data_IF_335916583461
#
_entry.id   IF_335916583461
#
_cell.length_a   1.000
_cell.length_b   1.000
_cell.length_c   1.000
_cell.angle_alpha   90.00
_cell.angle_beta   90.00
_cell.angle_gamma   90.00
#
_symmetry.space_group_name_H-M   'P 1'
#
loop_
_entity.id
_entity.type
_entity.pdbx_description
1 polymer ?
#
# COMPACT_ATOMS: atom_id res chain seq x y z
N UNK A 1 -33.47 3.45 0.95
CA UNK A 1 -32.75 3.89 1.76
C UNK A 1 -31.37 3.34 0.21
N UNK A 2 -31.75 2.28 -0.17
CA UNK A 2 -31.03 1.38 -1.22
C UNK A 2 -30.71 2.51 -2.66
N UNK A 3 -31.96 3.34 -2.72
CA UNK A 3 -31.48 3.78 -4.30
C UNK A 3 -30.91 5.19 -3.67
N UNK A 4 -31.76 6.09 -2.81
CA UNK A 4 -30.42 7.07 -1.95
C UNK A 4 -29.09 6.79 -2.15
N UNK A 5 -28.82 6.01 -1.70
CA UNK A 5 -27.44 5.75 -1.75
C UNK A 5 -26.46 5.58 -3.01
N UNK A 6 -27.49 4.82 -3.88
CA UNK A 6 -26.70 4.41 -5.34
C UNK A 6 -26.96 5.73 -6.02
N UNK A 7 -27.89 6.63 -5.82
CA UNK A 7 -28.01 8.15 -6.35
C UNK A 7 -27.38 8.62 -6.14
N UNK A 8 -26.64 8.30 -4.75
CA UNK A 8 -25.91 9.61 -3.97
C UNK A 8 -24.35 9.11 -4.54
N UNK A 9 -24.27 8.13 -5.02
CA UNK A 9 -22.89 7.61 -5.23
C UNK A 9 -22.61 7.77 -7.10
N UNK A 10 -23.51 7.74 -7.79
CA UNK A 10 -23.21 7.84 -9.08
C UNK A 10 -23.31 9.38 -9.23
N UNK A 11 -24.00 10.13 -8.54
CA UNK A 11 -23.63 11.62 -8.50
C UNK A 11 -22.48 12.29 -8.22
N UNK A 12 -21.68 11.85 -6.80
CA UNK A 12 -20.41 11.80 -6.55
C UNK A 12 -19.62 11.40 -7.76
N UNK A 13 -19.51 10.40 -8.17
CA UNK A 13 -18.77 9.91 -9.59
C UNK A 13 -18.46 10.91 -10.40
N UNK A 14 -19.94 11.62 -10.57
CA UNK A 14 -20.24 12.64 -12.28
C UNK A 14 -19.82 13.79 -11.36
N UNK A 15 -19.31 14.40 -10.71
CA UNK A 15 -18.93 15.46 -10.10
C UNK A 15 -17.36 14.95 -10.45
N UNK A 16 -16.95 14.25 -9.84
CA UNK A 16 -15.58 13.77 -9.84
C UNK A 16 -14.92 13.40 -11.50
N UNK A 17 -15.63 13.19 -12.39
CA UNK A 17 -14.94 12.77 -13.31
C UNK A 17 -15.11 14.10 -13.89
N UNK A 18 -15.74 15.18 -13.82
CA UNK A 18 -15.06 16.48 -14.39
C UNK A 18 -14.35 17.55 -13.59
N UNK A 19 -13.99 17.07 -12.39
CA UNK A 19 -12.83 17.55 -11.75
C UNK A 19 -11.19 16.52 -12.35
N UNK A 20 -11.42 15.58 -13.39
CA UNK A 20 -9.79 14.62 -13.42
C UNK A 20 -9.21 15.54 -14.34
N UNK A 21 -8.06 15.69 -13.49
CA UNK A 21 -6.97 16.62 -14.04
C UNK A 21 -5.74 15.55 -14.53
N UNK A 22 -5.98 15.25 -15.98
CA UNK A 22 -5.23 14.34 -16.71
C UNK A 22 -3.66 14.81 -16.95
N UNK A 23 -3.55 15.63 -16.61
CA UNK A 23 -1.92 16.05 -16.74
C UNK A 23 -0.99 15.32 -15.45
N UNK A 24 -1.57 15.13 -13.78
CA UNK A 24 -1.00 14.67 -13.00
C UNK A 24 -0.83 13.08 -13.58
N UNK A 25 -1.36 12.61 -14.38
CA UNK A 25 -1.11 11.13 -14.98
C UNK A 25 -0.11 10.92 -16.21
N UNK A 26 0.35 11.83 -16.27
CA UNK A 26 1.11 12.20 -17.35
C UNK A 26 2.60 12.79 -16.56
N UNK A 27 2.42 13.44 -15.56
CA UNK A 27 3.68 13.23 -15.03
C UNK A 27 5.03 12.34 -14.98
N UNK A 28 5.78 12.25 -14.97
CA UNK A 28 7.09 11.32 -15.22
C UNK A 28 7.54 11.72 -13.40
N UNK A 29 6.85 10.70 -12.65
CA UNK A 29 7.11 10.62 -11.31
C UNK A 29 8.63 10.02 -11.17
N UNK A 30 9.49 9.78 -11.92
CA UNK A 30 10.26 9.31 -11.77
C UNK A 30 11.71 10.28 -11.80
N UNK A 31 11.49 11.14 -13.00
CA UNK A 31 12.32 12.19 -13.16
C UNK A 31 11.65 13.15 -11.72
N UNK A 32 10.67 13.69 -11.35
CA UNK A 32 10.48 14.27 -10.20
C UNK A 32 11.28 13.70 -8.89
N UNK A 33 11.29 12.20 -8.81
CA UNK A 33 11.91 11.58 -7.55
C UNK A 33 13.70 11.93 -7.47
N UNK A 34 13.98 11.78 -8.50
CA UNK A 34 15.20 11.74 -8.87
C UNK A 34 15.90 12.95 -8.70
N UNK A 35 15.28 14.50 -8.87
CA UNK A 35 15.26 15.38 -8.57
C UNK A 35 14.84 15.98 -7.21
N UNK A 36 13.87 15.03 -6.57
CA UNK A 36 13.76 15.35 -4.74
C UNK A 36 15.07 14.25 -4.00
N UNK A 37 15.18 13.41 -4.68
CA UNK A 37 16.33 12.65 -4.12
C UNK A 37 17.77 13.44 -3.71
N UNK A 38 18.19 14.03 -4.42
CA UNK A 38 19.06 14.83 -5.15
C UNK A 38 18.83 15.86 -3.87
N UNK A 39 17.78 16.98 -4.10
CA UNK A 39 17.50 18.03 -3.82
C UNK A 39 17.50 18.15 -1.92
N UNK A 40 16.66 16.71 -1.51
CA UNK A 40 16.36 16.90 -0.22
C UNK A 40 16.41 15.76 0.54
N UNK A 41 17.04 14.82 0.18
CA UNK A 41 17.78 13.14 0.77
C UNK A 41 18.72 13.27 0.49
N UNK A 42 19.91 14.07 -0.29
CA UNK A 42 21.11 13.70 -0.61
C UNK A 42 21.60 12.87 -1.10
N UNK A 43 20.63 12.10 -2.38
CA UNK A 43 21.15 11.03 -2.82
C UNK A 43 20.48 9.85 -2.04
N UNK A 44 20.44 9.64 -0.96
CA UNK A 44 20.39 8.15 0.26
C UNK A 44 19.05 7.79 -0.31
N UNK A 45 17.84 7.60 -1.18
CA UNK A 45 17.23 7.03 -2.20
C UNK A 45 17.63 5.89 -3.36
N UNK A 46 18.58 6.13 -3.52
CA UNK A 46 18.82 5.11 -4.62
C UNK A 46 18.73 3.63 -5.03
N UNK A 47 18.40 3.34 -3.92
CA UNK A 47 17.99 1.53 -3.86
C UNK A 47 15.99 1.85 -3.95
N UNK A 48 15.36 3.27 -3.12
CA UNK A 48 13.94 2.97 -3.59
C UNK A 48 13.26 3.63 -5.05
N UNK A 49 12.29 2.01 -4.99
CA UNK A 49 11.33 2.39 -6.26
C UNK A 49 10.23 3.24 -5.76
N UNK A 50 10.00 4.02 -7.38
CA UNK A 50 8.09 4.68 -7.16
C UNK A 50 7.68 4.37 -8.27
N UNK A 51 6.31 4.13 -8.09
CA UNK A 51 5.86 3.28 -9.22
C UNK A 51 3.85 3.89 -9.20
N UNK A 52 3.80 3.97 -10.17
CA UNK A 52 1.81 4.43 -10.32
C UNK A 52 0.91 3.16 -9.97
N UNK A 53 0.09 3.17 -9.14
CA UNK A 53 -0.70 2.38 -8.75
C UNK A 53 -2.17 1.93 -8.89
N UNK A 54 -2.72 1.20 -9.96
CA UNK A 54 -4.10 1.38 -10.72
C UNK A 54 -5.10 0.57 -9.49
N UNK A 55 -4.56 0.09 -8.72
CA UNK A 55 -5.29 -0.76 -7.53
C UNK A 55 -5.83 0.10 -6.11
N UNK A 56 -4.54 1.04 -5.98
CA UNK A 56 -5.01 1.51 -4.91
C UNK A 56 -6.01 2.64 -4.36
N UNK A 57 -6.58 2.17 -3.41
CA UNK A 57 -7.70 3.52 -3.43
C UNK A 57 -8.42 3.70 -1.92
N UNK A 58 -7.40 3.15 -1.01
CA UNK A 58 -7.90 4.09 0.39
C UNK A 58 -6.80 5.03 0.93
N UNK A 59 -5.77 5.11 -0.06
CA UNK A 59 -4.22 6.30 -0.07
C UNK A 59 -4.31 6.69 -1.35
N UNK A 60 -3.37 8.07 -1.20
CA UNK A 60 -3.31 8.00 -2.59
C UNK A 60 -1.36 8.22 -2.73
N UNK A 61 -0.62 8.20 -1.43
CA UNK A 61 0.67 7.39 -1.05
C UNK A 61 0.53 6.27 -0.21
N UNK A 62 1.62 5.39 -0.62
CA UNK A 62 2.34 4.37 0.33
C UNK A 62 3.96 3.86 -0.14
N UNK A 63 3.94 4.19 1.54
CA UNK A 63 5.66 3.73 1.26
C UNK A 63 5.88 2.34 2.20
N UNK A 64 6.85 1.83 1.47
CA UNK A 64 6.84 0.07 2.71
C UNK A 64 8.54 -0.19 1.94
N UNK A 65 8.84 -0.57 3.17
CA UNK A 65 10.26 -1.68 3.17
C UNK A 65 10.26 -2.63 3.01
N UNK A 66 10.91 -3.26 1.97
CA UNK A 66 10.99 -4.85 1.21
C UNK A 66 12.04 -5.48 1.27
N UNK A 67 12.76 -5.89 1.79
CA UNK A 67 14.24 -6.95 1.74
C UNK A 67 15.20 -5.64 1.45
N UNK A 68 15.79 -5.27 2.56
CA UNK A 68 16.63 -3.74 1.99
C UNK A 68 16.67 -2.35 1.17
N UNK A 69 15.03 -2.39 0.56
CA UNK A 69 14.94 -1.63 -0.27
C UNK A 69 13.65 -0.77 -0.47
N UNK A 70 13.26 0.32 -0.17
CA UNK A 70 11.47 1.12 -0.12
C UNK A 70 11.34 0.75 -1.57
N UNK A 71 9.86 0.68 -1.39
CA UNK A 71 8.57 0.80 -2.24
C UNK A 71 7.33 2.06 -2.47
N UNK A 72 7.74 3.46 -2.96
CA UNK A 72 6.39 3.91 -2.96
C UNK A 72 5.77 3.93 -3.79
N UNK A 73 4.57 3.92 -3.70
CA UNK A 73 3.53 3.61 -4.33
C UNK A 73 2.32 5.01 -4.86
N UNK A 74 2.39 5.62 -5.70
CA UNK A 74 1.24 6.38 -6.17
C UNK A 74 -0.35 6.15 -6.65
N UNK A 75 -1.55 6.23 -5.90
CA UNK A 75 -2.40 5.94 -6.56
C UNK A 75 -3.06 6.53 -7.95
N UNK A 76 -3.07 6.29 -8.97
CA UNK A 76 -3.80 6.74 -10.36
C UNK A 76 -5.15 7.08 -10.03
N UNK A 77 -6.03 6.23 -9.42
CA UNK A 77 -7.29 6.45 -8.78
C UNK A 77 -7.73 7.69 -8.49
N UNK A 78 -6.48 7.92 -6.98
CA UNK A 78 -6.90 9.45 -6.35
C UNK A 78 -6.25 10.39 -6.73
N UNK A 79 -4.98 10.59 -6.96
CA UNK A 79 -4.86 11.85 -7.66
C UNK A 79 -4.75 12.15 -8.75
N UNK A 80 -5.55 11.50 -9.34
CA UNK A 80 -6.03 12.13 -10.76
C UNK A 80 -7.40 12.98 -10.80
N UNK A 81 -7.42 13.23 -9.34
CA UNK A 81 -8.63 14.08 -8.92
C UNK A 81 -7.85 15.71 -8.72
N UNK A 82 -7.01 15.39 -8.38
CA UNK A 82 -5.74 16.58 -7.53
C UNK A 82 -4.98 17.18 -8.50
N UNK A 83 -4.50 18.34 -8.12
CA UNK A 83 -3.35 19.18 -8.52
C UNK A 83 -1.81 18.57 -8.42
N UNK A 84 -1.53 18.76 -9.93
CA UNK A 84 0.31 18.83 -9.86
C UNK A 84 0.77 18.89 -8.76
N UNK A 85 0.89 19.84 -7.89
CA UNK A 85 1.24 20.48 -6.24
C UNK A 85 0.81 19.46 -5.46
N UNK A 86 0.03 18.52 -5.41
CA UNK A 86 -0.58 17.43 -4.38
C UNK A 86 0.12 16.23 -4.69
N UNK A 87 0.00 16.12 -5.95
CA UNK A 87 0.74 14.59 -6.42
C UNK A 87 2.40 15.56 -5.84
N UNK A 88 3.26 16.29 -5.87
CA UNK A 88 4.26 16.79 -5.74
C UNK A 88 4.26 16.54 -3.68
N UNK A 89 3.60 16.68 -3.07
CA UNK A 89 3.25 17.38 -2.08
C UNK A 89 3.22 15.29 -1.27
N UNK A 90 2.23 14.94 -2.17
CA UNK A 90 1.98 13.40 -1.99
C UNK A 90 3.58 12.39 -1.92
N UNK A 91 4.48 12.33 -3.29
CA UNK A 91 5.23 12.01 -3.63
C UNK A 91 6.70 12.34 -2.39
N UNK A 92 6.50 13.71 -2.03
CA UNK A 92 7.30 13.79 -0.84
C UNK A 92 7.04 13.16 0.51
N UNK A 93 5.74 13.52 0.58
CA UNK A 93 5.19 12.76 2.05
C UNK A 93 5.80 11.05 2.07
N UNK A 94 5.74 10.23 1.28
CA UNK A 94 6.45 9.01 0.96
C UNK A 94 7.69 8.71 1.25
N UNK A 95 8.57 10.40 0.16
CA UNK A 95 10.07 9.87 -0.11
C UNK A 95 10.60 10.23 1.44
N UNK A 96 10.05 11.18 2.63
CA UNK A 96 10.40 11.93 3.82
C UNK A 96 10.13 9.99 4.83
N UNK A 97 8.97 8.96 4.46
CA UNK A 97 9.25 7.71 4.98
C UNK A 97 10.26 6.85 4.49
N UNK A 98 10.55 6.58 3.58
CA UNK A 98 11.54 5.96 2.28
C UNK A 98 12.64 6.53 3.14
N UNK A 99 13.37 7.66 3.59
CA UNK A 99 14.16 7.92 3.97
C UNK A 99 14.39 7.94 5.17
N UNK A 100 13.66 8.23 6.21
CA UNK A 100 13.33 7.77 7.50
C UNK A 100 14.01 6.39 7.94
N UNK A 101 13.03 5.24 6.37
CA UNK A 101 12.99 3.74 6.80
C UNK A 101 14.89 3.05 6.35
N UNK A 102 15.22 4.20 5.79
CA UNK A 102 17.00 3.97 5.31
C UNK A 102 17.76 4.25 6.29
N UNK A 103 17.84 5.78 6.66
CA UNK A 103 18.56 5.91 7.95
C UNK A 103 18.18 5.47 9.62
N UNK A 104 17.24 5.08 9.68
CA UNK A 104 16.68 4.93 10.79
C UNK A 104 16.27 3.54 10.93
N UNK A 105 17.43 2.32 11.10
CA UNK A 105 16.89 0.46 11.19
C UNK A 105 15.66 0.79 12.08
N UNK A 106 15.64 1.21 13.44
CA UNK A 106 14.77 1.42 14.49
C UNK A 106 12.83 2.20 14.22
N UNK A 107 13.44 2.45 12.57
CA UNK A 107 12.16 4.03 12.60
C UNK A 107 10.60 2.64 11.86
N UNK A 108 9.81 3.00 12.78
CA UNK A 108 8.64 1.99 12.91
C UNK A 108 7.56 2.62 12.96
N UNK A 109 6.65 2.11 11.78
CA UNK A 109 5.70 2.98 11.89
C UNK A 109 4.41 2.81 13.25
N UNK A 110 4.60 2.49 14.59
CA UNK A 110 3.99 2.78 15.61
C UNK A 110 3.39 3.92 16.02
N UNK A 111 3.38 5.17 16.13
CA UNK A 111 2.78 5.85 15.97
C UNK A 111 2.36 6.60 14.40
N UNK A 112 1.61 6.28 13.80
CA UNK A 112 1.11 6.20 12.38
C UNK A 112 2.65 6.36 11.01
N UNK A 113 3.71 6.60 11.67
CA UNK A 113 4.72 7.16 10.61
C UNK A 113 5.67 8.25 10.90
N UNK A 114 4.45 8.90 11.86
CA UNK A 114 4.70 10.48 11.66
C UNK A 114 5.60 11.23 13.03
N UNK A 115 6.25 10.60 13.25
CA UNK A 115 6.52 11.24 14.83
C UNK A 115 8.03 12.56 14.52
N UNK A 116 8.82 12.87 15.47
CA UNK A 116 9.28 14.43 15.25
C UNK A 116 10.07 14.10 14.30
N UNK A 117 10.99 13.12 13.70
CA UNK A 117 11.81 12.86 12.48
C UNK A 117 10.82 13.44 11.43
N UNK A 118 10.06 12.89 11.51
CA UNK A 118 9.39 12.72 9.90
C UNK A 118 8.68 14.62 10.03
N UNK A 119 8.17 14.80 11.10
CA UNK A 119 7.65 16.57 11.07
C UNK A 119 8.90 17.62 11.28
N UNK A 120 9.52 17.09 11.23
CA UNK A 120 10.95 18.38 11.21
C UNK A 120 11.37 18.15 9.52
N UNK A 121 11.50 16.80 9.06
CA UNK A 121 12.07 16.85 7.23
C UNK A 121 10.67 17.28 6.63
N UNK A 122 9.58 17.61 7.26
CA UNK A 122 7.94 17.90 6.61
C UNK A 122 8.41 19.46 6.54
N UNK A 123 8.65 19.83 7.55
CA UNK A 123 8.86 21.58 7.97
C UNK A 123 9.84 22.04 6.95
N UNK A 124 10.85 21.57 6.81
CA UNK A 124 11.78 22.23 6.06
C UNK A 124 11.72 22.52 4.78
N UNK A 125 11.42 21.16 3.86
CA UNK A 125 10.93 20.92 2.86
C UNK A 125 9.77 21.47 2.49
N UNK A 126 8.67 21.81 3.11
CA UNK A 126 7.50 22.88 3.56
C UNK A 126 8.15 24.94 2.60
N UNK A 127 9.39 24.84 4.11
CA UNK A 127 9.74 26.28 4.30
C UNK A 127 10.88 26.46 2.54
N UNK A 128 11.49 25.37 2.49
CA UNK A 128 12.31 25.68 1.14
C UNK A 128 11.13 25.75 -0.35
N UNK A 129 10.32 24.86 -0.01
CA UNK A 129 9.67 24.55 -1.71
C UNK A 129 8.60 25.70 -1.63
N UNK A 130 7.62 26.07 -0.35
CA UNK A 130 6.35 26.60 -0.60
C UNK A 130 4.99 25.55 -0.50
N UNK A 131 5.85 24.47 -0.71
CA UNK A 131 4.72 23.42 -0.47
C UNK A 131 3.88 22.93 0.91
N UNK A 132 2.77 22.58 0.41
CA UNK A 132 2.00 22.20 2.65
C UNK A 132 2.08 20.99 2.06
N UNK A 133 3.13 20.03 2.67
CA UNK A 133 3.24 18.52 3.03
C UNK A 133 2.91 18.42 4.14
N UNK A 134 1.67 17.69 3.77
CA UNK A 134 0.92 17.38 5.94
C UNK A 134 1.15 15.90 5.85
N UNK A 135 0.68 15.49 7.32
CA UNK A 135 0.52 14.02 7.88
C UNK A 135 -0.69 13.59 6.98
N UNK A 136 -1.95 14.36 7.15
CA UNK A 136 -3.09 13.64 6.67
C UNK A 136 -3.65 14.28 5.22
N UNK A 137 -3.24 13.55 4.41
CA UNK A 137 -4.11 13.89 3.28
C UNK A 137 -5.48 13.56 3.25
N UNK A 138 -6.73 14.35 2.93
CA UNK A 138 -7.90 14.30 2.95
C UNK A 138 -8.41 13.57 1.37
N UNK A 139 -9.19 12.52 1.29
CA UNK A 139 -9.38 12.15 0.09
C UNK A 139 -10.90 11.31 0.11
N UNK A 140 -11.83 11.60 1.39
CA UNK A 140 -12.87 11.04 1.47
C UNK A 140 -13.58 10.89 0.36
N UNK A 141 -14.13 12.02 -0.07
CA UNK A 141 -15.39 11.44 -1.22
C UNK A 141 -14.35 10.63 -2.33
N UNK A 142 -13.23 11.07 -3.09
CA UNK A 142 -12.93 10.02 -3.83
C UNK A 142 -12.22 8.65 -3.54
N UNK A 143 -11.75 8.38 -2.03
CA UNK A 143 -12.16 6.44 -1.64
C UNK A 143 -13.47 6.12 -1.63
N UNK A 144 -14.68 6.90 -1.21
CA UNK A 144 -15.85 6.92 -1.45
C UNK A 144 -16.59 6.37 -2.60
N UNK A 145 -16.05 7.21 -3.94
CA UNK A 145 -16.25 7.06 -4.95
C UNK A 145 -15.45 6.46 -5.77
N UNK A 146 -14.68 5.62 -4.85
CA UNK A 146 -13.85 4.26 -5.33
C UNK A 146 -14.93 3.16 -5.04
N UNK A 147 -15.84 2.82 -4.09
CA UNK A 147 -16.34 2.24 -3.48
C UNK A 147 -17.65 1.30 -4.20
N UNK A 148 -17.37 1.28 -5.83
CA UNK A 148 -18.60 0.97 -6.56
C UNK A 148 -19.43 -0.05 -6.61
N UNK A 149 -19.09 -1.00 -5.29
CA UNK A 149 -19.31 -2.81 -5.26
C UNK A 149 -20.06 -2.43 -3.93
N UNK A 150 -22.03 -2.27 -3.67
CA UNK A 150 -22.38 -2.18 -2.26
C UNK A 150 -23.42 -3.24 -2.53
N UNK A 151 -23.61 -3.59 -1.47
CA UNK A 151 -23.81 -4.66 -0.69
C UNK A 151 -25.34 -4.20 0.51
N UNK A 152 -26.33 -5.03 0.36
CA UNK A 152 -26.93 -4.41 1.34
C UNK A 152 -27.65 -5.99 2.36
N UNK A 153 -27.43 -6.13 3.50
CA UNK A 153 -27.82 -7.27 4.32
C UNK A 153 -29.08 -6.64 4.43
N UNK A 154 -29.93 -7.65 4.25
CA UNK A 154 -31.64 -8.36 4.70
C UNK A 154 -32.02 -8.49 6.01
N UNK A 155 -31.14 -8.69 6.62
CA UNK A 155 -31.82 -8.62 8.68
C UNK A 155 -31.36 -7.24 9.26
N UNK A 156 -31.69 -7.49 10.48
CA UNK A 156 -32.28 -6.67 11.29
C UNK A 156 -31.38 -4.69 11.55
N UNK A 157 -29.92 -5.29 11.44
CA UNK A 157 -28.68 -4.14 11.19
C UNK A 157 -29.20 -3.10 10.05
N UNK A 158 -30.03 -3.34 9.16
CA UNK A 158 -30.62 -2.30 8.20
C UNK A 158 -31.32 -0.59 9.06
N UNK A 159 -31.74 -1.48 9.99
CA UNK A 159 -32.14 -0.75 11.23
C UNK A 159 -31.05 0.40 12.30
N UNK A 160 -29.88 -0.56 12.22
CA UNK A 160 -28.86 -0.20 13.19
C UNK A 160 -27.77 0.91 12.64
N UNK A 161 -27.62 1.75 13.71
CA UNK A 161 -26.38 2.98 13.16
C UNK A 161 -24.87 2.16 13.72
N UNK A 162 -23.82 2.39 12.56
CA UNK A 162 -24.03 3.61 11.80
C UNK A 162 -24.02 3.16 10.01
N UNK A 163 -24.43 2.04 10.07
CA UNK A 163 -23.95 1.07 8.59
C UNK A 163 -25.71 0.58 7.73
N UNK A 164 -26.76 1.09 8.52
CA UNK A 164 -27.69 0.64 8.46
C UNK A 164 -27.70 -0.90 7.14
N UNK A 165 -27.00 -1.82 7.45
CA UNK A 165 -27.18 -2.56 6.77
C UNK A 165 -25.75 -2.60 5.31
N UNK A 166 -25.67 -1.72 5.26
CA UNK A 166 -24.22 -1.51 3.75
C UNK A 166 -23.66 -1.67 3.88
N UNK A 167 -22.82 -2.43 3.35
CA UNK A 167 -21.17 -2.55 2.76
C UNK A 167 -20.81 -2.04 1.50
N UNK A 168 -19.69 -1.21 1.32
CA UNK A 168 -19.15 -0.35 -0.17
C UNK A 168 -18.19 -0.97 0.22
N UNK A 169 -17.44 -1.37 -0.85
CA UNK A 169 -15.84 -1.59 -1.27
C UNK A 169 -15.47 -1.30 -2.87
N UNK A 170 -14.04 -1.19 -3.15
CA UNK A 170 -13.70 -0.76 -4.09
C UNK A 170 -13.26 -2.29 -4.92
N UNK A 171 -13.72 -3.43 -4.48
CA UNK A 171 -13.48 -4.43 -5.14
C UNK A 171 -14.60 -5.34 -4.93
N UNK A 172 -14.97 -6.25 -5.53
CA UNK A 172 -16.47 -7.07 -5.82
C UNK A 172 -15.21 -8.47 -4.88
N UNK A 173 -15.29 -8.36 -3.57
CA UNK A 173 -15.94 -9.26 -3.17
C UNK A 173 -17.10 -9.00 -1.85
N UNK A 174 -17.84 -9.71 -2.27
CA UNK A 174 -18.66 -9.91 -0.88
C UNK A 174 -18.56 -9.82 0.35
N UNK A 175 -19.32 -9.24 1.48
CA UNK A 175 -19.25 -9.80 2.84
C UNK A 175 -18.98 -10.80 2.97
N UNK A 176 -17.97 -11.92 3.99
CA UNK A 176 -17.86 -13.14 4.53
C UNK A 176 -16.90 -13.00 5.22
N UNK A 177 -16.82 -14.67 5.70
CA UNK A 177 -15.77 -15.10 6.93
C UNK A 177 -14.32 -14.55 6.96
N UNK A 178 -13.95 -13.67 6.03
CA UNK A 178 -12.58 -13.40 5.95
C UNK A 178 -12.76 -12.02 6.83
N UNK A 179 -13.93 -11.04 6.62
CA UNK A 179 -13.70 -10.20 7.39
C UNK A 179 -13.77 -9.92 9.03
N UNK A 180 -13.03 -9.44 9.60
CA UNK A 180 -13.02 -9.36 11.09
C UNK A 180 -14.63 -9.39 11.79
N UNK A 181 -15.26 -8.56 11.07
CA UNK A 181 -16.65 -8.75 11.78
C UNK A 181 -17.79 -9.13 11.43
N UNK A 182 -17.53 -10.51 10.61
CA UNK A 182 -18.69 -11.24 10.10
C UNK A 182 -18.77 -12.02 11.45
N UNK A 183 -18.01 -12.62 11.79
CA UNK A 183 -18.77 -13.11 13.18
C UNK A 183 -19.49 -12.71 14.49
N UNK A 184 -19.42 -11.72 14.67
CA UNK A 184 -20.27 -10.71 15.44
C UNK A 184 -21.66 -10.71 14.30
N UNK A 185 -21.19 -10.33 13.19
CA UNK A 185 -22.26 -9.73 12.61
C UNK A 185 -23.56 -10.67 12.12
N UNK A 186 -22.68 -12.79 12.08
CA UNK A 186 -23.59 -13.46 12.08
C UNK A 186 -24.36 -13.97 13.32
N UNK A 187 -23.88 -13.54 14.72
CA UNK A 187 -24.19 -13.88 15.78
C UNK A 187 -25.62 -12.54 15.87
N UNK A 188 -24.98 -11.46 15.90
CA UNK A 188 -26.05 -10.37 16.37
C UNK A 188 -27.19 -10.14 15.36
N UNK A 189 -26.85 -10.42 13.68
CA UNK A 189 -27.98 -9.76 12.85
C UNK A 189 -28.39 -11.37 12.11
N UNK A 190 -27.55 -12.11 11.73
CA UNK A 190 -27.48 -13.47 11.44
C UNK A 190 -28.21 -13.09 9.60
N UNK A 191 -28.43 -12.00 9.38
CA UNK A 191 -28.87 -11.34 8.30
C UNK A 191 -27.98 -12.03 6.60
N UNK A 192 -28.43 -12.15 5.41
CA UNK A 192 -27.28 -12.03 4.49
C UNK A 192 -27.16 -10.88 3.45
N UNK A 193 -25.94 -10.63 3.06
CA UNK A 193 -25.71 -9.46 2.11
C UNK A 193 -25.74 -9.64 0.64
N UNK A 194 -26.63 -8.88 -0.14
CA UNK A 194 -26.93 -8.83 -1.02
C UNK A 194 -26.59 -7.83 -2.17
N UNK A 195 -25.89 -8.40 -3.27
CA UNK A 195 -25.33 -7.05 -3.99
C UNK A 195 -26.45 -5.58 -4.96
N UNK A 196 -26.36 -4.76 -4.51
CA UNK A 196 -27.44 -3.66 -5.06
C UNK A 196 -26.41 -3.04 -6.24
N UNK A 197 -24.85 -2.69 -6.07
CA UNK A 197 -25.05 -2.32 -7.06
C UNK A 197 -23.59 -2.64 -7.70
N UNK A 198 -23.07 -2.67 -8.23
CA UNK A 198 -22.04 -3.17 -9.36
C UNK A 198 -21.72 -1.68 -10.58
N UNK A 199 -20.30 -1.76 -10.70
CA UNK A 199 -20.24 -0.59 -12.33
C UNK A 199 -20.35 -1.58 -13.27
N UNK A 200 -20.45 -0.41 -14.35
CA UNK A 200 -21.02 -0.84 -15.45
C UNK A 200 -19.69 -1.86 -16.13
N UNK A 201 -19.75 -2.90 -16.49
CA UNK A 201 -19.26 -3.75 -17.39
C UNK A 201 -18.84 -2.88 -18.65
N UNK A 202 -17.30 -2.34 -18.22
CA UNK A 202 -17.03 -2.09 -19.96
C UNK A 202 -17.04 -2.97 -21.08
N UNK A 203 -16.89 -2.64 -21.70
CA UNK A 203 -17.10 -2.67 -23.17
C UNK A 203 -15.81 -3.57 -23.44
N UNK A 204 -16.14 -5.18 -23.74
CA UNK A 204 -14.37 -5.50 -24.29
C UNK A 204 -14.11 -5.00 -25.53
N UNK A 205 -13.84 -4.12 -25.79
CA UNK A 205 -12.84 -4.51 -27.01
C UNK A 205 -12.65 -5.37 -27.94
N UNK A 206 -12.95 -5.84 -29.27
CA UNK A 206 -12.80 -6.95 -29.72
C UNK A 206 -11.29 -7.09 -29.07
N UNK A 207 -11.04 -8.42 -29.54
CA UNK A 207 -9.80 -9.03 -29.78
C UNK A 207 -9.74 -9.19 -30.54
N UNK A 208 -8.64 -8.58 -31.39
CA UNK A 208 -7.76 -8.93 -32.61
C UNK A 208 -7.31 -10.26 -32.44
N UNK A 209 -7.62 -10.87 -33.41
CA UNK A 209 -7.29 -12.26 -33.72
C UNK A 209 -5.86 -12.56 -33.40
N UNK A 210 -5.25 -13.08 -32.61
CA UNK A 210 -4.00 -13.73 -32.29
C UNK A 210 -3.42 -14.76 -33.27
N UNK A 211 -2.50 -14.26 -34.21
CA UNK A 211 -2.37 -15.59 -35.30
C UNK A 211 -1.64 -16.11 -34.40
N UNK A 212 -1.90 -17.57 -34.42
CA UNK A 212 -1.26 -19.01 -33.97
C UNK A 212 0.16 -18.93 -34.58
N UNK A 213 1.04 -18.56 -33.60
CA UNK A 213 2.49 -19.43 -34.09
C UNK A 213 2.77 -19.97 -33.90
N UNK A 214 2.93 -21.45 -34.38
CA UNK A 214 3.07 -22.87 -34.14
C UNK A 214 4.42 -22.91 -33.03
N UNK A 215 4.71 -23.10 -32.18
CA UNK A 215 5.85 -24.06 -31.49
C UNK A 215 5.64 -25.29 -31.16
N UNK A 216 7.34 -25.95 -31.98
CA UNK A 216 7.31 -26.64 -31.81
C UNK A 216 8.68 -26.76 -31.15
N UNK A 217 8.83 -27.71 -29.99
CA UNK A 217 9.94 -28.25 -29.55
C UNK A 217 9.73 -28.54 -28.03
N UNK A 218 9.95 -29.74 -28.04
CA UNK A 218 9.74 -30.54 -26.00
C UNK A 218 10.98 -30.01 -25.01
N UNK A 219 11.27 -29.67 -24.53
CA UNK A 219 12.00 -29.81 -23.31
C UNK A 219 11.66 -30.41 -21.92
N UNK A 220 11.59 -31.52 -21.92
CA UNK A 220 11.47 -32.55 -20.85
C UNK A 220 12.87 -32.98 -20.57
N UNK A 221 13.59 -32.64 -20.41
CA UNK A 221 14.82 -33.85 -19.41
C UNK A 221 15.45 -32.67 -18.70
N UNK A 222 14.87 -32.27 -17.58
CA UNK A 222 16.23 -31.99 -16.29
C UNK A 222 16.06 -32.24 -14.94
N UNK A 223 14.87 -33.40 -14.83
CA UNK A 223 14.74 -33.82 -13.39
C UNK A 223 14.92 -35.66 -13.55
N UNK A 224 15.74 -35.55 -13.58
CA UNK A 224 15.84 -37.45 -13.46
C UNK A 224 15.16 -37.72 -12.50
N UNK A 225 14.04 -39.03 -12.25
CA UNK A 225 13.86 -39.83 -11.42
C UNK A 225 15.00 -40.95 -11.62
N UNK A 226 15.47 -41.61 -10.36
CA UNK A 226 15.88 -42.79 -10.03
C UNK A 226 14.59 -43.69 -8.98
N UNK A 227 14.44 -44.41 -9.46
CA UNK A 227 13.23 -45.35 -8.76
C UNK A 227 14.11 -46.98 -8.26
N UNK A 228 14.54 -46.96 -7.44
CA UNK A 228 14.62 -48.41 -6.93
C UNK A 228 13.75 -48.67 -5.87
N UNK A 229 13.23 -50.40 -6.28
CA UNK A 229 12.60 -50.81 -5.89
C UNK A 229 12.84 -52.32 -4.79
N UNK A 230 12.16 -52.15 -3.76
CA UNK A 230 12.22 -53.41 -3.13
C UNK A 230 13.15 -54.60 -2.45
N UNK A 231 13.52 -55.43 -1.46
CA UNK A 231 12.96 -56.52 -0.53
C UNK A 231 13.27 -56.98 0.30
N UNK A 232 12.20 -57.29 1.14
CA UNK A 232 12.27 -58.31 2.11
C UNK A 232 12.99 -58.29 3.63
N UNK A 233 13.02 -58.69 4.69
CA UNK A 233 12.24 -59.34 5.57
C UNK A 233 12.71 -59.29 7.15
N UNK A 234 12.22 -58.85 7.97
CA UNK A 234 11.46 -59.67 9.00
C UNK A 234 11.07 -58.94 9.97
N UNK A 235 9.74 -59.12 10.90
CA UNK A 235 9.41 -59.14 12.06
C UNK A 235 9.78 -60.06 13.33
N UNK A 236 9.59 -59.49 14.95
CA UNK A 236 7.96 -59.56 15.11
C UNK A 236 8.05 -58.99 16.66
N UNK A 237 6.79 -58.95 17.05
CA UNK A 237 6.01 -58.76 18.14
C UNK A 237 6.48 -57.78 19.11
N UNK A 238 5.20 -57.11 19.74
CA UNK A 238 4.34 -57.21 20.79
C UNK A 238 3.43 -55.89 21.18
N UNK A 239 2.49 -56.00 21.24
CA UNK A 239 1.24 -55.47 22.13
C UNK A 239 1.10 -56.05 22.80
N UNK A 240 0.52 -55.53 24.10
CA UNK A 240 -1.31 -55.00 24.55
C UNK A 240 -1.14 -53.86 25.34
N UNK A 241 -2.40 -53.24 24.99
CA UNK A 241 -3.72 -52.52 25.48
C UNK A 241 -3.63 -52.74 26.48
N UNK A 242 -4.42 -51.53 27.36
CA UNK A 242 -5.68 -51.91 28.18
C UNK A 242 -6.06 -50.11 28.58
N UNK A 243 -7.67 -49.80 28.92
CA UNK A 243 -8.30 -48.80 28.94
C UNK A 243 -8.32 -48.88 30.64
N UNK A 244 -8.82 -47.29 31.38
CA UNK A 244 -9.26 -47.50 32.15
C UNK A 244 -9.78 -45.88 32.50
N UNK A 245 -10.82 -45.39 32.81
CA UNK A 245 -11.72 -44.24 33.06
C UNK A 245 -10.94 -43.30 35.15
N UNK A 246 -10.88 -42.11 34.58
CA UNK A 246 -12.61 -41.88 36.28
C UNK A 246 -12.27 -40.33 36.33
N UNK A 247 -12.92 -39.59 36.39
CA UNK A 247 -13.51 -37.82 37.30
C UNK A 247 -13.68 -37.77 38.29
N UNK A 248 -13.27 -36.65 39.03
CA UNK A 248 -14.29 -35.66 39.63
C UNK A 248 -13.96 -34.92 39.43
N UNK A 249 -15.65 -33.68 39.02
CA UNK A 249 -16.19 -33.02 39.82
C UNK A 249 -15.35 -31.70 40.75
N UNK A 250 -15.91 -30.68 41.10
CA UNK A 250 -16.85 -29.72 41.34
C UNK A 250 -16.36 -28.59 40.94
N UNK A 251 -17.00 -27.15 40.53
CA UNK A 251 -17.67 -26.26 41.21
C UNK A 251 -17.45 -24.60 40.29
N UNK A 252 -19.19 -24.06 40.57
CA UNK A 252 -19.32 -23.31 39.76
C UNK A 252 -18.81 -21.83 40.65
N UNK A 253 -18.34 -20.67 39.71
CA UNK A 253 -19.25 -19.46 40.14
C UNK A 253 -19.08 -18.51 38.95
N UNK A 254 -20.28 -17.73 38.94
CA UNK A 254 -20.54 -16.94 38.03
C UNK A 254 -19.63 -15.47 38.17
N UNK A 255 -19.12 -14.63 37.14
CA UNK A 255 -18.75 -12.83 37.64
C UNK A 255 -19.22 -12.79 36.23
N UNK A 256 -19.68 -11.47 36.42
CA UNK A 256 -20.43 -10.63 35.31
C UNK A 256 -19.40 -9.36 34.83
N UNK A 257 -19.52 -8.71 33.70
CA UNK A 257 -18.85 -7.57 33.10
C UNK A 257 -18.57 -6.58 34.07
N UNK A 258 -16.98 -5.43 33.70
CA UNK A 258 -17.14 -4.51 33.96
C UNK A 258 -15.72 -4.04 33.79
N UNK A 259 -15.24 -3.12 33.07
CA UNK A 259 -13.92 -2.30 32.69
C UNK A 259 -13.50 -0.98 33.85
N UNK A 260 -12.37 -1.35 34.42
CA UNK A 260 -11.35 -0.03 34.65
C UNK A 260 -10.09 -0.20 34.65
N UNK A 261 -9.37 0.70 33.83
CA UNK A 261 -8.11 1.20 34.21
C UNK A 261 -7.02 0.95 35.34
N UNK A 262 -5.97 0.28 35.15
CA UNK A 262 -4.67 0.94 35.31
C UNK A 262 -3.28 0.16 34.62
N UNK A 263 -2.91 1.16 33.41
CA UNK A 263 -1.59 0.86 33.47
C UNK A 263 -0.77 1.52 33.81
N UNK A 264 0.20 0.92 34.57
CA UNK A 264 1.72 1.40 35.57
C UNK A 264 2.28 1.81 34.25
N UNK A 265 2.37 2.88 34.49
CA UNK A 265 3.72 3.61 33.71
C UNK A 265 4.92 3.19 34.07
N UNK A 266 5.71 1.60 33.44
CA UNK A 266 7.15 1.57 33.48
C UNK A 266 7.59 2.27 32.34
N UNK A 267 8.29 3.39 33.36
CA UNK A 267 9.26 4.38 32.63
C UNK A 267 10.30 3.35 31.92
N UNK A 268 10.89 3.05 30.70
CA UNK A 268 12.42 2.30 30.30
C UNK A 268 12.55 3.65 29.59
N UNK A 269 13.84 4.08 30.36
CA UNK A 269 14.61 4.63 29.66
C UNK A 269 15.62 3.69 28.43
N UNK A 270 15.51 5.00 27.07
CA UNK A 270 15.82 4.75 25.85
C UNK A 270 17.71 3.84 25.88
N UNK A 271 17.87 3.33 25.53
CA UNK A 271 19.30 3.22 25.35
C UNK A 271 19.92 4.47 24.29
N UNK A 272 21.43 4.39 24.69
CA UNK A 272 22.16 5.62 24.48
C UNK A 272 22.73 5.68 23.15
N UNK A 273 22.36 5.32 22.25
CA UNK A 273 22.65 5.14 21.11
C UNK A 273 21.17 5.76 19.63
N UNK A 274 20.69 6.80 20.43
CA UNK A 274 19.97 7.34 19.11
C UNK A 274 21.03 8.33 18.43
N UNK A 275 20.50 8.10 16.79
CA UNK A 275 20.91 8.56 16.05
C UNK A 275 20.89 10.15 15.85
N UNK A 276 21.67 11.20 16.34
CA UNK A 276 21.52 12.67 16.67
C UNK A 276 21.19 13.04 14.83
N UNK A 277 19.88 12.75 14.40
CA UNK A 277 19.84 13.86 12.80
C UNK A 277 20.02 14.80 12.92
N UNK A 278 20.36 15.89 14.14
CA UNK A 278 20.87 17.28 14.07
C UNK A 278 21.81 17.39 12.91
N UNK A 279 22.86 16.03 12.90
CA UNK A 279 24.21 16.32 12.00
C UNK A 279 23.72 16.16 10.52
N UNK A 280 22.96 15.52 10.55
CA UNK A 280 22.30 15.34 9.23
C UNK A 280 21.56 17.03 8.55
N UNK A 281 21.17 17.35 9.33
CA UNK A 281 20.40 18.83 8.54
C UNK A 281 21.73 19.84 8.53
N UNK A 282 22.50 19.69 9.15
CA UNK A 282 23.89 21.13 9.28
C UNK A 282 24.43 21.13 7.80
N UNK A 283 24.39 20.12 6.58
CA UNK A 283 24.10 20.61 5.24
C UNK A 283 22.92 21.17 4.67
N UNK A 284 22.23 20.79 5.43
CA UNK A 284 20.46 20.69 4.86
C UNK A 284 20.05 22.56 4.98
N UNK A 285 20.46 23.02 6.06
CA UNK A 285 20.38 24.68 6.32
C UNK A 285 21.32 25.45 5.03
N UNK A 286 22.53 25.02 5.20
CA UNK A 286 23.43 25.68 4.20
C UNK A 286 23.10 25.26 2.82
N UNK A 287 22.79 24.03 2.00
CA UNK A 287 22.55 24.30 1.14
C UNK A 287 21.00 24.65 0.59
N UNK A 288 20.11 24.97 1.30
CA UNK A 288 19.07 25.73 1.48
C UNK A 288 18.66 27.22 1.05
N UNK A 289 19.76 27.70 2.05
CA UNK A 289 20.20 29.17 2.28
C UNK A 289 19.95 29.90 0.69
N UNK A 290 20.88 29.04 -0.22
CA UNK A 290 21.33 29.24 -1.90
C UNK A 290 19.66 28.75 -3.18
N UNK A 291 19.21 28.35 -2.47
CA UNK A 291 18.11 27.68 -3.22
C UNK A 291 16.81 28.82 -4.04
N UNK A 292 16.94 29.46 -4.81
CA UNK A 292 15.78 29.71 -5.80
C UNK A 292 15.07 29.06 -5.81
N UNK A 293 14.20 28.01 -5.76
CA UNK A 293 13.58 27.32 -6.17
C UNK A 293 12.96 26.91 -7.64
N UNK A 294 12.38 28.24 -8.15
CA UNK A 294 11.46 28.39 -9.44
C UNK A 294 13.15 28.01 -10.42
N UNK A 295 13.94 29.05 -10.35
CA UNK A 295 15.15 28.91 -11.44
C UNK A 295 15.59 27.53 -11.71
N UNK A 296 15.87 26.49 -10.05
CA UNK A 296 16.79 24.84 -10.07
C UNK A 296 15.22 24.09 -10.91
N UNK A 297 13.96 24.33 -11.03
CA UNK A 297 13.35 23.19 -11.10
C UNK A 297 12.95 23.67 -12.87
N UNK A 298 13.78 24.61 -13.04
CA UNK A 298 13.74 25.27 -14.81
C UNK A 298 15.04 24.42 -15.23
N UNK A 299 16.00 24.89 -14.50
CA UNK A 299 17.09 24.62 -15.35
C UNK A 299 17.53 22.83 -15.16
N UNK A 300 17.17 22.24 -13.80
CA UNK A 300 16.84 20.82 -14.16
C UNK A 300 16.36 20.15 -15.29
N UNK A 301 14.94 20.24 -15.29
CA UNK A 301 14.45 20.01 -16.30
C UNK A 301 15.08 20.11 -17.97
N UNK A 302 15.71 21.57 -17.53
CA UNK A 302 16.83 21.37 -19.48
C UNK A 302 18.11 20.26 -19.21
N UNK A 303 18.66 19.95 -18.06
CA UNK A 303 19.89 19.24 -17.77
C UNK A 303 18.93 17.29 -18.15
N UNK A 304 17.94 17.74 -17.76
CA UNK A 304 17.35 16.17 -17.92
C UNK A 304 17.13 15.48 -18.93
N UNK A 305 16.70 16.55 -19.94
CA UNK A 305 16.54 16.32 -21.90
C UNK A 305 17.47 15.72 -22.17
N UNK A 306 19.33 16.62 -21.69
CA UNK A 306 19.88 16.12 -22.35
C UNK A 306 20.80 14.76 -21.62
N UNK A 307 20.09 14.73 -20.61
CA UNK A 307 20.82 12.71 -19.53
C UNK A 307 19.54 11.84 -20.58
N UNK A 308 18.82 12.53 -21.13
CA UNK A 308 17.85 11.36 -22.32
C UNK A 308 18.50 10.57 -23.11
N UNK A 309 19.40 11.27 -23.53
CA UNK A 309 19.67 10.40 -25.00
C UNK A 309 20.61 9.25 -24.57
N UNK A 310 21.56 9.82 -23.09
CA UNK A 310 22.69 8.92 -22.74
C UNK A 310 21.88 7.66 -21.76
N UNK A 311 20.62 7.66 -21.65
CA UNK A 311 19.70 6.64 -20.99
C UNK A 311 19.14 6.08 -22.29
N UNK A 312 18.81 6.05 -22.99
CA UNK A 312 18.53 4.81 -24.17
C UNK A 312 19.59 4.00 -24.25
N UNK A 313 20.89 4.54 -24.28
CA UNK A 313 22.25 3.42 -24.76
C UNK A 313 22.41 2.60 -23.32
N UNK A 314 22.32 3.25 -22.35
CA UNK A 314 22.96 2.06 -21.10
C UNK A 314 21.40 1.16 -21.06
N UNK A 315 20.04 1.54 -20.92
CA UNK A 315 18.89 0.48 -20.75
C UNK A 315 19.39 -0.80 -21.90
N UNK A 316 19.44 -0.20 -23.24
CA UNK A 316 20.39 -1.29 -24.34
C UNK A 316 21.12 -1.91 -23.97
N UNK A 317 22.37 -1.90 -23.12
CA UNK A 317 23.26 -2.27 -22.67
C UNK A 317 23.19 -3.60 -21.67
N UNK A 318 22.14 -3.20 -20.62
CA UNK A 318 21.18 -4.36 -19.80
C UNK A 318 20.72 -5.60 -20.36
N UNK A 319 19.72 -4.69 -21.16
CA UNK A 319 19.23 -5.84 -22.04
C UNK A 319 19.75 -6.64 -23.06
N UNK A 320 20.94 -6.48 -23.84
CA UNK A 320 21.91 -7.21 -24.45
C UNK A 320 22.68 -8.39 -23.75
N UNK A 321 23.16 -7.76 -22.55
CA UNK A 321 23.86 -8.64 -21.40
C UNK A 321 22.74 -9.91 -20.82
N UNK A 322 22.14 -9.69 -20.54
CA UNK A 322 20.48 -10.77 -20.15
C UNK A 322 20.67 -11.86 -21.48
N UNK A 323 21.29 -11.52 -22.64
CA UNK A 323 20.85 -12.43 -23.77
C UNK A 323 22.18 -13.18 -23.73
N UNK A 324 23.24 -12.92 -23.16
CA UNK A 324 24.28 -14.00 -23.03
C UNK A 324 25.00 -14.78 -21.98
N UNK A 325 24.07 -14.96 -21.08
CA UNK A 325 24.34 -15.68 -20.06
C UNK A 325 22.87 -16.56 -19.70
N UNK A 326 22.38 -16.71 -20.84
CA UNK A 326 21.08 -17.71 -21.01
C UNK A 326 20.95 -19.42 -21.77
#
# INVERSE_FOLDING_TARGET
MKDLTIAHHKSLKEELKSKENKAVLEEDIWSLFTIYNEMFFFGTLGTTLVEWSNRMTECAGICYKKQGYCIIRLSKKLLKFRSIQELHETLLHEMIHAYLFTVDPNYSRTDDGHGADFQKLMKEINKATGYNITIYHKFHDEVEATKEHIWLCDGICQKQRPFFGLVKRASNRAPGPNDFWWERHKQTCGGTYHKIHEPDKKEKKPKKPKKQQKTNRKINDYFGKKKVEETKQENPTKKPESKTKAKPTKEETKKDNACNKEIQKRKRTPPKDSFDLSDLFSPLESQMDLINTQDLMSDFSRNCSEKKEERIKVNKFILLNDKQEG
#
